data_IF_816055296728
#
_entry.id   IF_816055296728
#
_cell.length_a   1.000
_cell.length_b   1.000
_cell.length_c   1.000
_cell.angle_alpha   90.00
_cell.angle_beta   90.00
_cell.angle_gamma   90.00
#
_symmetry.space_group_name_H-M   'P 1'
#
loop_
_entity.id
_entity.type
_entity.pdbx_description
1 polymer ?
#
# COMPACT_ATOMS: atom_id res chain seq x y z
N UNK A 1 6.92 7.98 16.30
CA UNK A 1 7.99 7.13 15.20
C UNK A 1 9.49 7.97 14.81
N UNK A 2 10.15 6.99 14.61
CA UNK A 2 12.00 7.38 13.98
C UNK A 2 11.73 7.43 13.09
N UNK A 3 13.19 8.17 12.48
CA UNK A 3 12.90 8.24 10.74
C UNK A 3 13.45 6.82 10.26
N UNK A 4 13.88 5.92 10.97
CA UNK A 4 13.70 4.65 10.44
C UNK A 4 12.63 4.06 10.12
N UNK A 5 11.77 4.10 11.23
CA UNK A 5 11.14 3.21 10.88
C UNK A 5 9.56 3.83 9.87
N UNK A 6 9.85 5.21 9.35
CA UNK A 6 9.12 5.92 8.49
C UNK A 6 9.59 5.52 7.24
N UNK A 7 11.37 5.60 6.93
CA UNK A 7 11.81 4.84 5.88
C UNK A 7 11.54 3.12 5.18
N UNK A 8 11.34 2.58 6.01
CA UNK A 8 10.56 0.77 6.09
C UNK A 8 9.83 1.32 5.45
N UNK A 9 8.63 1.73 6.28
CA UNK A 9 6.75 2.56 5.73
C UNK A 9 6.88 2.54 4.55
N UNK A 10 7.88 3.76 3.84
CA UNK A 10 7.72 4.08 2.60
C UNK A 10 8.26 2.92 1.67
N UNK A 11 9.60 2.52 2.06
CA UNK A 11 10.08 1.14 0.96
C UNK A 11 8.82 0.47 0.87
N UNK A 12 8.24 -0.41 1.88
CA UNK A 12 6.71 -1.08 2.22
C UNK A 12 5.85 -0.60 1.23
N UNK A 13 5.27 0.49 1.49
CA UNK A 13 3.95 0.95 0.04
C UNK A 13 4.83 0.84 -1.78
N UNK A 14 6.07 1.84 -1.85
CA UNK A 14 6.86 1.44 -2.65
C UNK A 14 6.52 -0.15 -3.46
N UNK A 15 6.81 -1.27 -2.53
CA UNK A 15 6.56 -2.02 -3.22
C UNK A 15 5.27 -2.98 -3.10
N UNK A 16 4.28 -2.51 -2.32
CA UNK A 16 2.81 -2.92 -2.01
C UNK A 16 2.72 -2.32 -3.98
N UNK A 17 3.10 -1.04 -4.05
CA UNK A 17 2.38 -0.09 -5.51
C UNK A 17 2.89 -1.17 -6.85
N UNK A 18 3.94 -1.59 -6.66
CA UNK A 18 4.45 -2.15 -7.76
C UNK A 18 4.14 -3.53 -7.78
N UNK A 19 3.75 -4.20 -6.71
CA UNK A 19 3.24 -5.60 -6.36
C UNK A 19 1.73 -5.54 -7.34
N UNK A 20 0.75 -4.20 -6.83
CA UNK A 20 -0.45 -3.87 -7.15
C UNK A 20 -0.30 -4.07 -8.77
N UNK A 21 0.24 -3.05 -9.27
CA UNK A 21 0.56 -3.10 -10.84
C UNK A 21 1.16 -4.64 -11.69
N UNK A 22 1.72 -5.36 -11.00
CA UNK A 22 2.41 -6.09 -11.59
C UNK A 22 1.29 -7.18 -12.03
N UNK A 23 0.73 -7.36 -10.49
CA UNK A 23 -0.57 -8.54 -10.34
C UNK A 23 -1.83 -8.25 -10.46
N UNK A 24 -2.23 -6.64 -11.19
CA UNK A 24 -3.54 -6.47 -11.30
C UNK A 24 -4.22 -7.44 -11.90
N UNK A 25 -4.21 -7.70 -13.02
CA UNK A 25 -4.73 -8.55 -13.85
C UNK A 25 -4.77 -10.29 -13.78
N UNK A 26 -4.36 -10.61 -12.18
CA UNK A 26 -3.93 -11.77 -11.94
C UNK A 26 -5.23 -12.16 -11.00
N UNK A 27 -5.71 -13.80 -11.03
CA UNK A 27 -6.41 -13.73 -9.80
C UNK A 27 -5.72 -13.53 -8.58
N UNK A 28 -6.56 -12.88 -7.15
CA UNK A 28 -6.18 -12.48 -6.10
C UNK A 28 -5.62 -14.07 -5.26
N UNK A 29 -4.88 -13.89 -4.71
CA UNK A 29 -4.42 -14.89 -3.47
C UNK A 29 -5.24 -14.73 -2.63
N UNK A 30 -5.71 -15.44 -1.65
CA UNK A 30 -6.76 -14.77 -0.54
C UNK A 30 -6.00 -14.93 0.62
N UNK A 31 -4.77 -14.89 0.62
CA UNK A 31 -4.13 -15.18 2.17
C UNK A 31 -3.67 -13.78 2.67
N UNK A 32 -3.21 -12.88 1.71
CA UNK A 32 -2.64 -11.29 1.52
C UNK A 32 -3.78 -10.26 1.34
N UNK A 33 -4.18 -9.61 2.46
CA UNK A 33 -4.88 -7.82 2.62
C UNK A 33 -4.05 -6.91 1.94
N UNK A 34 -3.77 -7.20 0.87
CA UNK A 34 -3.15 -5.46 0.54
C UNK A 34 -3.46 -4.20 0.40
N UNK A 35 -4.79 -4.26 0.89
CA UNK A 35 -5.53 -2.99 1.13
C UNK A 35 -5.03 -2.31 2.72
N UNK A 36 -5.36 -3.74 3.74
CA UNK A 36 -4.88 -3.36 5.54
C UNK A 36 -3.65 -2.94 5.17
N UNK A 37 -2.13 -3.75 4.56
CA UNK A 37 -1.10 -3.33 4.53
C UNK A 37 -0.64 -1.67 4.14
N UNK A 38 -1.56 -1.30 2.95
CA UNK A 38 -1.43 0.00 2.45
C UNK A 38 -2.14 0.67 3.49
N UNK A 39 -3.15 1.00 4.05
CA UNK A 39 -3.50 1.58 5.25
C UNK A 39 -2.73 1.41 6.75
N UNK A 40 -2.06 0.41 7.16
CA UNK A 40 -0.60 0.59 7.88
C UNK A 40 0.28 1.52 7.89
N UNK A 41 0.59 0.99 6.46
CA UNK A 41 1.51 2.17 6.50
C UNK A 41 1.39 3.53 6.19
N UNK A 42 0.21 4.01 5.54
CA UNK A 42 -0.33 5.35 5.31
C UNK A 42 -0.16 5.89 6.70
N UNK A 43 -1.01 5.12 7.99
CA UNK A 43 -0.93 5.65 9.06
C UNK A 43 0.27 5.90 9.79
N UNK A 44 0.93 5.37 9.66
CA UNK A 44 2.46 4.84 10.03
C UNK A 44 3.45 6.41 9.22
N UNK A 45 3.06 6.73 7.87
CA UNK A 45 3.62 7.97 7.39
C UNK A 45 2.59 9.19 7.52
N UNK A 46 1.85 9.03 8.69
CA UNK A 46 0.84 10.37 8.23
C UNK A 46 0.09 11.00 7.43
N UNK A 47 0.18 9.75 6.27
CA UNK A 47 -0.45 9.93 4.93
C UNK A 47 -2.25 9.90 4.98
N UNK A 48 -3.22 10.53 3.89
CA UNK A 48 -4.50 9.95 4.26
C UNK A 48 -4.80 9.24 3.05
N UNK A 49 -5.43 7.92 3.71
CA UNK A 49 -5.11 6.53 3.06
C UNK A 49 -6.13 6.79 1.59
N UNK A 50 -7.20 7.43 2.22
CA UNK A 50 -8.50 7.44 0.95
C UNK A 50 -7.58 8.39 -0.18
N UNK A 51 -7.32 9.63 -0.06
CA UNK A 51 -6.61 10.69 -1.15
C UNK A 51 -5.16 10.00 -1.60
N UNK A 52 -4.84 8.70 -0.84
CA UNK A 52 -3.45 8.15 -1.41
C UNK A 52 -4.27 7.08 -2.45
N UNK A 53 -5.07 6.08 -1.93
CA UNK A 53 -5.75 5.00 -2.92
C UNK A 53 -6.68 5.57 -4.29
N UNK A 54 -6.70 6.56 -3.86
CA UNK A 54 -7.35 7.86 -5.20
C UNK A 54 -7.03 7.98 -6.26
N UNK A 55 -5.63 9.12 -5.82
CA UNK A 55 -4.90 9.35 -6.36
C UNK A 55 -4.04 8.46 -7.29
N UNK A 56 -3.27 6.98 -6.92
CA UNK A 56 -2.80 6.73 -7.67
C UNK A 56 -3.98 5.03 -8.24
N UNK A 57 -5.20 5.23 -8.15
CA UNK A 57 -6.23 4.96 -8.43
C UNK A 57 -6.20 3.21 -8.32
N UNK A 58 -5.78 2.76 -7.29
CA UNK A 58 -6.32 1.48 -6.44
C UNK A 58 -7.30 1.04 -6.09
N UNK A 59 -7.79 -0.40 -7.08
CA UNK A 59 -8.94 -0.25 -6.94
C UNK A 59 -9.18 -1.97 -6.19
N UNK A 60 -10.12 -2.17 -5.61
CA UNK A 60 -10.72 -3.93 -5.96
C UNK A 60 -11.47 -4.03 -6.56
N UNK A 61 -10.99 -5.12 -7.78
CA UNK A 61 -11.20 -5.40 -8.58
C UNK A 61 -12.74 -6.71 -8.20
#
# INVERSE_FOLDING_TARGET
>A
MNKKEKLDSFVKLYHLINFYYENRDRPVDREFDFFEEVKSNCDTLEIDYDSFIQELRLQRL
#
